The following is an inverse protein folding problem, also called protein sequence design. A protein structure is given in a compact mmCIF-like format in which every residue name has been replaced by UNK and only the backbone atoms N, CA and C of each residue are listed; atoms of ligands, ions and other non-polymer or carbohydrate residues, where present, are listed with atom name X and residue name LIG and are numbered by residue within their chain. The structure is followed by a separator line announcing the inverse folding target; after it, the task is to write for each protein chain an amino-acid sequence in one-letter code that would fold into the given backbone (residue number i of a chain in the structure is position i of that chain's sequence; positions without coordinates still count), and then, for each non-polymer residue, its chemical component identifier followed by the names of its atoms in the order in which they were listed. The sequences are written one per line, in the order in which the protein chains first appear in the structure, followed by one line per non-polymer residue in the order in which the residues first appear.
data_IF_207123510089
#
_entry.id   IF_207123510089
#
_cell.length_a   1.000
_cell.length_b   1.000
_cell.length_c   1.000
_cell.angle_alpha   90.00
_cell.angle_beta   90.00
_cell.angle_gamma   90.00
#
_symmetry.space_group_name_H-M   'P 1'
#
loop_
_entity.id
_entity.type
_entity.pdbx_description
1 polymer ?
#
# COMPACT_ATOMS: atom_id res chain seq x y z
N UNK A 1 15.85 0.65 -2.69
CA UNK A 1 14.45 0.28 -1.73
C UNK A 1 15.08 -0.82 -0.72
N UNK A 2 15.41 -2.15 -1.80
CA UNK A 2 16.13 -2.92 -0.67
C UNK A 2 17.17 -2.73 0.84
N UNK A 3 18.12 -1.82 0.59
CA UNK A 3 19.13 -1.43 1.30
C UNK A 3 18.45 -0.61 2.33
N UNK A 4 17.50 -0.12 2.09
CA UNK A 4 16.68 1.31 3.44
C UNK A 4 15.72 0.18 4.06
N UNK A 5 15.52 -0.92 3.55
CA UNK A 5 13.96 -1.92 4.07
C UNK A 5 15.14 -2.75 4.80
N UNK A 6 16.04 -2.95 4.50
CA UNK A 6 17.27 -3.93 5.37
C UNK A 6 17.74 -2.66 6.86
N UNK A 7 18.15 -1.84 6.69
CA UNK A 7 18.29 -0.92 7.25
C UNK A 7 17.06 -0.40 8.58
N UNK A 8 16.01 -0.30 7.94
CA UNK A 8 14.63 -0.19 8.78
C UNK A 8 14.71 -1.37 9.71
N UNK A 9 14.77 -2.46 9.44
CA UNK A 9 14.57 -3.95 10.18
C UNK A 9 13.32 -3.56 10.42
N UNK A 10 11.93 -3.62 10.06
CA UNK A 10 10.64 -3.72 10.24
C UNK A 10 10.80 -4.98 9.58
N UNK A 11 8.86 -5.53 9.86
CA UNK A 11 8.67 -6.38 8.90
C UNK A 11 8.49 -6.13 7.48
N UNK A 12 8.02 -5.15 7.32
CA UNK A 12 7.81 -4.33 6.22
C UNK A 12 8.10 -3.16 5.86
N UNK A 13 8.72 -2.53 4.96
CA UNK A 13 8.97 -1.17 4.22
C UNK A 13 8.34 -1.20 2.92
N UNK A 14 7.22 -0.10 3.29
CA UNK A 14 6.08 -0.07 2.17
C UNK A 14 6.67 1.37 1.44
N UNK A 15 6.99 1.08 0.20
CA UNK A 15 8.12 2.27 -0.44
C UNK A 15 6.17 2.93 -1.77
N UNK A 16 5.96 4.58 -1.69
CA UNK A 16 4.72 5.15 -2.50
C UNK A 16 5.72 5.86 -3.46
N UNK A 17 5.54 6.01 -4.85
CA UNK A 17 5.46 6.86 -5.90
C UNK A 17 4.51 7.35 -6.70
N UNK A 18 3.92 8.66 -6.39
CA UNK A 18 2.36 9.18 -7.73
C UNK A 18 3.01 8.32 -9.24
N UNK A 19 2.00 7.35 -9.66
CA UNK A 19 1.75 6.98 -10.73
C UNK A 19 0.58 7.25 -11.68
N UNK A 20 0.28 8.11 -12.46
CA UNK A 20 -1.05 8.36 -13.08
C UNK A 20 -2.30 9.22 -12.19
N UNK A 21 -3.41 8.21 -12.32
CA UNK A 21 -4.30 8.62 -10.89
C UNK A 21 -4.15 8.25 -9.81
N UNK A 22 -3.02 7.15 -9.45
CA UNK A 22 -2.83 6.76 -8.28
C UNK A 22 -1.52 5.97 -8.12
N UNK A 23 -1.04 5.76 -7.19
CA UNK A 23 0.73 5.27 -6.48
C UNK A 23 1.03 3.91 -6.86
N UNK A 24 1.76 3.91 -7.59
CA UNK A 24 2.93 2.60 -7.12
C UNK A 24 3.21 2.41 -6.10
N UNK A 25 3.00 1.51 -5.54
CA UNK A 25 3.16 0.57 -3.90
C UNK A 25 4.18 -0.56 -4.22
N UNK A 26 5.25 -0.64 -3.63
CA UNK A 26 5.98 -1.75 -3.61
C UNK A 26 6.44 -2.07 -1.51
N UNK A 27 6.30 -3.84 -1.62
CA UNK A 27 7.12 -3.94 -0.22
C UNK A 27 8.27 -4.38 -0.03
N UNK A 28 9.02 -4.13 0.69
CA UNK A 28 10.00 -4.74 1.41
C UNK A 28 9.98 -5.26 2.48
N UNK A 29 10.48 -7.10 2.78
CA UNK A 29 11.00 -7.00 4.23
C UNK A 29 12.71 -6.46 4.32
N UNK A 30 13.49 -7.08 5.20
CA UNK A 30 15.00 -6.74 5.31
C UNK A 30 15.68 -7.57 4.42
N UNK A 31 14.85 -8.49 3.48
CA UNK A 31 15.51 -9.57 2.90
C UNK A 31 15.11 -9.95 1.47
N UNK A 32 13.70 -9.12 1.18
CA UNK A 32 13.46 -9.46 0.02
C UNK A 32 12.18 -9.03 -0.56
N UNK A 33 11.59 -8.40 -1.88
CA UNK A 33 10.32 -7.93 -2.08
C UNK A 33 9.67 -8.73 -2.18
N UNK A 34 8.30 -7.92 -1.60
CA UNK A 34 7.16 -9.05 -1.45
C UNK A 34 6.08 -8.71 -2.20
N UNK A 35 5.32 -9.79 -3.06
CA UNK A 35 4.35 -9.26 -3.87
C UNK A 35 3.38 -8.54 -3.70
N UNK A 36 2.68 -9.36 -2.43
CA UNK A 36 1.22 -8.57 -1.30
C UNK A 36 1.19 -8.28 -0.10
N UNK A 37 0.84 -6.83 0.36
CA UNK A 37 1.35 -6.73 2.09
C UNK A 37 0.17 -6.14 2.40
N UNK A 38 -0.90 -6.74 3.53
CA UNK A 38 -2.16 -6.25 3.72
C UNK A 38 -2.05 -5.05 4.73
N UNK A 39 -1.30 -5.13 6.02
CA UNK A 39 -1.39 -4.29 6.80
C UNK A 39 -0.44 -2.92 6.60
N UNK A 40 0.73 -2.83 5.28
CA UNK A 40 1.93 -2.20 5.02
C UNK A 40 0.71 -1.56 3.87
N UNK A 41 0.13 -1.87 3.57
CA UNK A 41 -0.72 -1.23 2.12
C UNK A 41 -2.26 -0.16 3.23
N UNK A 42 -2.43 -0.47 4.03
CA UNK A 42 -3.58 0.48 5.20
C UNK A 42 -2.22 0.72 5.43
N UNK A 43 -1.45 0.86 6.26
CA UNK A 43 -0.69 2.14 6.37
C UNK A 43 -0.21 3.40 5.64
N UNK A 44 0.30 2.20 4.36
CA UNK A 44 0.25 3.37 3.09
C UNK A 44 -0.84 4.47 2.83
N UNK A 45 -2.53 3.69 2.86
CA UNK A 45 -2.83 4.94 2.62
C UNK A 45 -3.76 5.63 4.16
N UNK A 46 -3.19 4.82 5.25
CA UNK A 46 -3.57 6.21 6.37
C UNK A 46 -2.44 7.33 6.15
N UNK A 47 -1.09 6.98 5.43
CA UNK A 47 -0.42 8.55 5.78
C UNK A 47 -0.62 8.86 4.60
N UNK A 48 -1.13 9.01 3.28
CA UNK A 48 -2.13 9.82 2.18
C UNK A 48 -3.26 10.42 2.63
N UNK A 49 -4.41 9.65 3.52
CA UNK A 49 -5.02 10.74 3.70
C UNK A 49 -4.67 11.56 4.86
N UNK A 50 -4.06 11.19 6.25
CA UNK A 50 -3.53 11.75 7.13
C UNK A 50 -2.12 13.48 6.67
N UNK A 51 -1.89 13.09 5.63
CA UNK A 51 -0.97 13.97 4.74
C UNK A 51 -1.82 14.69 3.99
N UNK A 52 -2.99 14.97 3.94
CA UNK A 52 -3.86 15.41 2.43
C UNK A 52 -3.33 15.00 1.39
N UNK A 53 -2.57 13.99 0.80
CA UNK A 53 -2.36 13.68 -0.16
C UNK A 53 -3.32 12.53 -1.25
N UNK A 54 -4.66 12.22 -0.02
CA UNK A 54 -5.57 11.59 -0.50
C UNK A 54 -6.80 12.18 0.47
N UNK A 55 -8.15 12.70 -0.43
CA UNK A 55 -9.25 13.68 -0.32
C UNK A 55 -9.98 12.08 0.85
N UNK A 56 -10.65 12.49 1.71
CA UNK A 56 -11.34 11.67 3.06
C UNK A 56 -12.96 11.07 1.76
N UNK A 57 -12.84 11.55 0.27
CA UNK A 57 -13.83 10.87 -0.38
C UNK A 57 -13.36 10.27 -1.68
N UNK A 58 -11.79 10.27 -1.81
CA UNK A 58 -11.50 9.71 -2.73
C UNK A 58 -11.08 8.10 -2.63
N UNK A 59 -11.19 7.12 -3.41
CA UNK A 59 -10.76 5.63 -3.52
C UNK A 59 -9.02 6.11 -3.99
N UNK A 60 -8.43 5.23 -2.86
CA UNK A 60 -6.90 5.35 -3.54
C UNK A 60 -6.29 4.12 -4.22
N UNK A 61 -5.92 4.59 -5.36
CA UNK A 61 -5.68 3.54 -6.30
C UNK A 61 -4.09 2.70 -6.17
N UNK A 62 -3.83 1.45 -5.72
CA UNK A 62 -2.49 1.12 -5.86
C UNK A 62 -1.82 0.44 -6.77
N UNK A 63 -0.85 0.67 -7.65
CA UNK A 63 -0.70 -0.14 -8.94
C UNK A 63 0.47 -0.79 -8.09
N UNK A 64 0.33 -2.15 -8.12
CA UNK A 64 1.26 -3.55 -7.32
C UNK A 64 1.71 -4.50 -8.32
N UNK A 65 2.57 -5.45 -7.44
CA UNK A 65 3.22 -6.29 -8.48
C UNK A 65 2.25 -7.40 -8.35
N UNK A 66 1.13 -7.67 -7.41
CA UNK A 66 -0.17 -8.32 -7.60
C UNK A 66 -1.51 -8.05 -8.22
N UNK A 67 -1.15 -6.62 -8.89
CA UNK A 67 -2.41 -5.96 -9.71
C UNK A 67 -2.85 -4.67 -8.92
N UNK A 68 -3.85 -4.32 -9.02
CA UNK A 68 -4.53 -3.01 -8.66
C UNK A 68 -5.30 -3.55 -7.07
N UNK A 69 -4.58 -2.82 -6.48
CA UNK A 69 -5.46 -2.73 -5.17
C UNK A 69 -6.26 -1.34 -4.70
N UNK A 70 -7.07 -1.27 -3.85
CA UNK A 70 -7.60 0.42 -3.53
C UNK A 70 -8.00 0.25 -1.92
N UNK A 71 -8.23 1.27 -1.75
CA UNK A 71 -8.21 1.81 -0.03
C UNK A 71 -9.40 2.77 -0.31
N UNK A 72 -10.39 2.97 0.58
CA UNK A 72 -10.87 3.81 0.94
C UNK A 72 -11.27 4.25 2.23
N UNK A 73 -11.57 5.78 2.42
CA UNK A 73 -11.82 6.08 3.93
C UNK A 73 -13.30 5.84 4.15
N UNK A 74 -13.45 5.02 5.39
CA UNK A 74 -15.72 4.79 5.65
C UNK A 74 -15.40 5.71 7.37
N UNK A 75 -15.65 6.64 7.52
CA UNK A 75 -16.03 7.03 8.67
C UNK A 75 -14.44 6.88 9.08
N UNK A 76 -13.97 6.48 10.32
CA UNK A 76 -12.88 6.38 11.12
C UNK A 76 -11.79 5.15 10.94
N UNK A 77 -12.11 4.04 9.99
CA UNK A 77 -11.82 3.27 9.59
C UNK A 77 -11.23 3.24 7.95
N UNK A 78 -10.39 2.42 7.36
CA UNK A 78 -9.93 2.00 5.96
C UNK A 78 -10.16 0.95 5.35
N UNK A 79 -10.77 0.64 4.78
CA UNK A 79 -11.49 -0.75 3.65
C UNK A 79 -10.03 -0.17 2.48
N UNK A 80 -9.65 -2.03 2.74
CA UNK A 80 -8.92 -2.47 1.49
C UNK A 80 -9.47 -3.25 0.61
N UNK A 81 -9.57 -3.22 -0.76
CA UNK A 81 -10.29 -3.92 -1.76
C UNK A 81 -9.09 -5.14 -2.92
N UNK A 82 -8.95 -5.84 -2.19
CA UNK A 82 -8.14 -6.92 -2.74
C UNK A 82 -8.72 -7.64 -3.68
N UNK A 83 -7.90 -8.57 -4.64
CA UNK A 83 -8.54 -9.19 -5.69
C UNK A 83 -9.05 -10.31 -4.82
N UNK A 84 -9.88 -11.07 -4.99
CA UNK A 84 -9.65 -12.32 -4.49
C UNK A 84 -8.95 -13.49 -5.34
N UNK A 85 -7.70 -14.04 -4.63
CA UNK A 85 -7.63 -15.28 -4.82
C UNK A 85 -8.71 -16.33 -5.23
N UNK A 86 -8.79 -17.19 -6.03
CA UNK A 86 -9.42 -18.42 -5.91
C UNK A 86 -8.70 -19.18 -4.86
N UNK A 87 -9.17 -19.58 -3.92
CA UNK A 87 -9.31 -20.48 -3.14
C UNK A 87 -8.97 -21.93 -3.89
N UNK A 88 -7.89 -22.38 -4.36
CA UNK A 88 -7.87 -23.74 -5.02
C UNK A 88 -7.76 -24.37 -4.30
#
# INVERSE_FOLDING_TARGET
MQQVAKEMNLSETAFLVPQGDGWKLRWFTPTVEVELCGHATLASAHVLFNLGLAEAHEVISFYTQSGLLKASLKEDWIELDFPAEPAW
#
